data_IF_886567912707
#
_entry.id   IF_886567912707
#
_cell.length_a   1.000
_cell.length_b   1.000
_cell.length_c   1.000
_cell.angle_alpha   90.00
_cell.angle_beta   90.00
_cell.angle_gamma   90.00
#
_symmetry.space_group_name_H-M   'P 1'
#
loop_
_entity.id
_entity.type
_entity.pdbx_description
1 polymer ?
#
# COMPACT_ATOMS: atom_id res chain seq x y z
N UNK A 1 0.41 -7.41 -5.08
CA UNK A 1 1.86 -7.07 -4.85
C UNK A 1 2.35 -7.84 -4.15
N UNK A 2 3.89 -8.12 -4.61
CA UNK A 2 4.56 -8.87 -4.01
C UNK A 2 5.08 -8.21 -2.67
N UNK A 3 5.08 -9.09 -1.58
CA UNK A 3 5.37 -9.50 -0.47
C UNK A 3 6.68 -9.49 -0.16
N UNK A 4 7.58 -8.46 0.36
CA UNK A 4 8.99 -8.57 0.68
C UNK A 4 9.31 -8.28 1.83
N UNK A 5 10.03 -9.16 2.96
CA UNK A 5 10.02 -9.07 4.26
C UNK A 5 11.64 -8.52 4.33
N UNK A 6 11.81 -7.30 4.90
CA UNK A 6 13.14 -7.71 4.79
C UNK A 6 13.44 -7.27 6.52
N UNK A 7 13.89 -8.30 7.08
CA UNK A 7 14.23 -8.91 8.66
C UNK A 7 14.98 -7.79 8.97
N UNK A 8 16.13 -7.03 8.11
CA UNK A 8 16.98 -5.83 8.47
C UNK A 8 16.63 -4.84 8.84
N UNK A 9 15.72 -4.59 8.71
CA UNK A 9 14.58 -3.23 8.95
C UNK A 9 13.94 -2.89 10.20
N UNK A 10 14.10 -1.65 10.66
CA UNK A 10 13.08 -1.74 12.20
C UNK A 10 11.98 -1.83 12.14
N UNK A 11 11.49 -1.99 13.27
CA UNK A 11 9.53 -2.52 12.99
C UNK A 11 8.82 -1.33 12.28
N UNK A 12 8.15 -1.82 11.54
CA UNK A 12 7.01 -0.75 11.09
C UNK A 12 6.73 -1.01 9.51
N UNK A 13 6.48 0.10 8.54
CA UNK A 13 6.00 -0.16 7.20
C UNK A 13 7.75 -0.53 6.27
N UNK A 14 8.24 -0.32 7.06
CA UNK A 14 9.84 -0.68 6.16
C UNK A 14 10.27 -1.81 6.08
N UNK A 15 9.88 -3.20 6.98
CA UNK A 15 9.60 -4.39 6.72
C UNK A 15 9.10 -4.86 5.17
N UNK A 16 8.15 -4.36 4.93
CA UNK A 16 7.51 -5.13 3.68
C UNK A 16 6.66 -3.86 2.87
N UNK A 17 6.98 -2.90 2.85
CA UNK A 17 7.01 -1.53 1.89
C UNK A 17 8.20 -0.98 2.17
N UNK A 18 8.28 -0.21 0.77
CA UNK A 18 9.78 0.85 0.55
C UNK A 18 8.51 2.27 0.98
N UNK A 19 9.84 2.90 0.98
CA UNK A 19 9.77 4.47 1.86
C UNK A 19 8.70 5.01 1.23
N UNK A 20 8.69 5.53 -0.34
CA UNK A 20 7.23 6.20 -0.89
C UNK A 20 6.12 5.30 -0.96
N UNK A 21 6.20 4.01 -0.89
CA UNK A 21 4.83 2.88 -0.86
C UNK A 21 4.58 2.97 0.60
N UNK A 22 5.46 3.02 1.66
CA UNK A 22 4.55 3.29 3.22
C UNK A 22 3.86 4.79 3.49
N UNK A 23 4.62 5.89 2.82
CA UNK A 23 4.05 7.28 2.57
C UNK A 23 2.82 7.51 2.02
N UNK A 24 2.82 6.78 0.79
CA UNK A 24 1.62 6.66 0.13
C UNK A 24 0.70 6.00 0.44
N UNK A 25 0.87 4.76 1.50
CA UNK A 25 -0.32 4.42 2.32
C UNK A 25 -1.23 4.94 3.24
N UNK A 26 0.41 5.56 4.57
CA UNK A 26 -0.02 6.23 5.15
C UNK A 26 -1.12 7.57 4.97
N UNK A 27 -0.69 8.04 3.77
CA UNK A 27 -1.72 9.12 3.47
C UNK A 27 -2.93 9.05 3.14
N UNK A 28 -3.28 7.98 2.51
CA UNK A 28 -4.38 6.95 2.15
C UNK A 28 -5.36 6.79 3.05
N UNK A 29 -4.27 6.23 4.27
CA UNK A 29 -5.17 5.88 5.71
C UNK A 29 -5.29 7.48 6.81
N UNK A 30 -4.67 8.20 6.35
CA UNK A 30 -4.18 9.58 7.37
C UNK A 30 -5.71 10.29 6.66
N UNK A 31 -6.65 9.85 5.61
CA UNK A 31 -7.58 10.53 5.46
C UNK A 31 -8.46 9.70 5.94
N UNK A 32 -9.04 9.70 7.40
CA UNK A 32 -9.69 8.96 8.56
C UNK A 32 -11.35 8.98 8.47
N UNK A 33 -11.51 10.03 7.71
CA UNK A 33 -13.34 9.95 7.02
C UNK A 33 -13.56 9.64 6.24
N UNK A 34 -14.27 8.03 6.14
CA UNK A 34 -14.74 7.21 4.99
C UNK A 34 -15.32 8.53 4.39
N UNK A 35 -15.83 9.50 4.32
CA UNK A 35 -16.54 10.58 3.44
C UNK A 35 -15.37 11.28 2.42
N UNK A 36 -14.39 11.60 2.96
CA UNK A 36 -13.56 11.83 2.05
C UNK A 36 -13.24 11.06 0.77
N UNK A 37 -13.24 11.67 -0.20
CA UNK A 37 -13.41 11.26 -1.46
C UNK A 37 -12.79 10.16 -2.40
N UNK A 38 -11.98 10.32 -1.23
CA UNK A 38 -10.48 9.51 -2.02
C UNK A 38 -9.48 10.39 -2.27
N UNK A 39 -8.21 9.78 -2.88
CA UNK A 39 -7.17 10.98 -3.49
C UNK A 39 -6.55 10.41 -4.76
N UNK A 40 -6.27 11.43 -5.98
CA UNK A 40 -5.89 11.04 -7.38
C UNK A 40 -4.55 10.69 -6.95
N UNK A 41 -3.96 9.81 -8.25
CA UNK A 41 -2.81 9.24 -8.52
C UNK A 41 -1.86 10.61 -8.14
N UNK A 42 -1.91 11.89 -9.24
CA UNK A 42 -1.32 13.19 -8.70
C UNK A 42 -1.64 13.43 -7.44
N UNK A 43 -2.80 13.07 -6.54
CA UNK A 43 -2.16 14.14 -5.44
C UNK A 43 -1.67 12.83 -4.31
N UNK A 44 -1.49 11.52 -4.44
CA UNK A 44 -0.86 10.88 -3.83
C UNK A 44 1.27 11.21 -4.51
N UNK A 45 1.23 10.97 -5.34
CA UNK A 45 2.59 11.64 -6.09
C UNK A 45 3.03 12.86 -5.37
N UNK A 46 2.01 13.80 -5.71
CA UNK A 46 2.64 15.35 -4.94
C UNK A 46 2.96 15.12 -3.19
N UNK A 47 2.10 14.14 -2.28
CA UNK A 47 2.25 13.86 -1.09
C UNK A 47 3.38 13.22 -0.62
N UNK A 48 3.63 12.31 -1.26
CA UNK A 48 4.59 11.46 -1.40
C UNK A 48 6.57 12.24 -1.60
N UNK A 49 6.33 12.93 -2.45
CA UNK A 49 7.75 13.96 -3.14
C UNK A 49 7.76 14.29 -1.85
N UNK A 50 6.71 15.36 -1.86
CA UNK A 50 7.13 16.61 -0.66
C UNK A 50 7.82 15.74 0.59
N UNK A 51 7.16 14.83 0.58
CA UNK A 51 8.03 13.91 2.34
C UNK A 51 8.87 13.16 1.94
N UNK A 52 9.67 13.15 0.51
CA UNK A 52 10.82 12.76 0.25
C UNK A 52 11.67 13.77 0.22
N UNK A 53 11.08 15.03 0.24
CA UNK A 53 11.98 15.77 -0.57
C UNK A 53 14.03 16.20 0.26
N UNK A 54 13.70 15.56 1.56
CA UNK A 54 15.20 15.50 2.64
C UNK A 54 15.95 14.74 2.13
N UNK A 55 15.38 13.24 0.92
CA UNK A 55 16.20 12.02 0.57
C UNK A 55 16.61 12.24 -0.69
N UNK A 56 16.60 13.55 -1.39
CA UNK A 56 17.40 13.60 -2.87
C UNK A 56 16.82 12.79 -4.02
N UNK A 57 15.80 12.49 -3.46
CA UNK A 57 14.88 10.88 -4.69
C UNK A 57 13.84 11.40 -4.80
N UNK A 58 13.29 11.86 -5.78
CA UNK A 58 11.98 12.15 -6.53
C UNK A 58 11.36 10.29 -7.10
N UNK A 59 10.25 10.39 -7.00
CA UNK A 59 9.31 8.72 -6.99
C UNK A 59 8.57 9.46 -8.31
N UNK A 60 8.49 8.70 -9.66
CA UNK A 60 8.22 8.60 -10.79
C UNK A 60 6.31 8.39 -10.33
N UNK A 61 5.54 9.47 -11.27
CA UNK A 61 4.28 9.05 -10.87
C UNK A 61 3.93 7.88 -11.58
N UNK A 62 4.17 7.28 -12.78
CA UNK A 62 4.33 5.99 -12.92
C UNK A 62 4.33 4.86 -11.65
N UNK A 63 5.13 4.69 -10.91
CA UNK A 63 5.48 4.15 -10.09
C UNK A 63 4.68 4.25 -9.06
N UNK A 64 3.84 5.48 -8.87
CA UNK A 64 2.59 5.63 -7.55
C UNK A 64 1.56 4.52 -8.48
N UNK A 65 1.37 4.70 -9.76
CA UNK A 65 0.06 4.41 -9.90
C UNK A 65 0.62 3.01 -10.02
N UNK A 66 1.45 2.37 -10.42
CA UNK A 66 1.58 0.92 -10.61
C UNK A 66 1.50 0.40 -8.94
N UNK A 67 1.83 0.95 -8.38
CA UNK A 67 1.70 0.59 -6.98
C UNK A 67 0.58 0.45 -6.49
N UNK A 68 -0.22 1.96 -6.42
CA UNK A 68 -1.51 1.77 -5.97
C UNK A 68 -2.08 0.92 -6.91
N UNK A 69 -2.18 0.62 -8.19
CA UNK A 69 -3.31 -0.37 -8.39
C UNK A 69 -3.03 -2.04 -8.09
N UNK A 70 -2.12 -2.09 -7.80
CA UNK A 70 -1.40 -3.20 -7.17
C UNK A 70 -1.83 -3.64 -5.54
N UNK A 71 -2.26 -2.40 -5.21
CA UNK A 71 -2.93 -2.67 -4.05
C UNK A 71 -4.75 -2.68 -3.85
N UNK A 72 -4.78 -1.87 -5.30
CA UNK A 72 -6.33 -2.41 -5.21
C UNK A 72 -5.98 -3.40 -5.45
N UNK A 73 -5.62 -4.48 -6.86
CA UNK A 73 -5.42 -6.28 -6.74
C UNK A 73 -5.58 -6.41 -5.58
N UNK A 74 -4.31 -6.50 -4.67
CA UNK A 74 -4.98 -7.18 -3.53
C UNK A 74 -6.02 -7.01 -2.43
N UNK A 75 -6.65 -5.69 -2.78
CA UNK A 75 -7.97 -5.52 -1.84
C UNK A 75 -7.46 -4.48 -0.32
N UNK A 76 -6.30 -4.17 -0.59
CA UNK A 76 -5.75 -3.33 0.56
C UNK A 76 -6.01 -1.46 0.40
N UNK A 77 -6.75 -1.18 -1.10
CA UNK A 77 -7.23 -0.15 -1.82
C UNK A 77 -8.32 -0.62 -2.78
N UNK A 78 -9.02 0.72 -2.62
CA UNK A 78 -10.31 0.84 -3.30
C UNK A 78 -10.40 1.91 -4.45
N UNK A 79 -10.93 1.95 -5.35
CA UNK A 79 -10.78 2.94 -6.57
C UNK A 79 -12.21 3.10 -6.97
N UNK A 80 -13.24 4.80 -6.94
CA UNK A 80 -13.79 5.12 -7.29
C UNK A 80 -13.12 5.72 -8.88
N UNK A 81 -14.23 5.88 -10.36
CA UNK A 81 -13.70 6.37 -11.23
C UNK A 81 -14.59 7.90 -11.35
N UNK A 82 -13.76 8.91 -12.17
CA UNK A 82 -14.25 10.28 -12.23
C UNK A 82 -13.75 10.54 -13.85
N UNK A 83 -15.04 11.13 -14.26
CA UNK A 83 -14.61 11.06 -16.03
C UNK A 83 -14.08 13.01 -15.53
N UNK A 84 -13.42 13.53 -16.38
CA UNK A 84 -13.42 14.85 -16.85
C UNK A 84 -12.54 15.23 -17.87
N UNK A 85 -12.16 16.79 -17.97
CA UNK A 85 -11.35 17.06 -19.10
C UNK A 85 -10.29 16.42 -18.99
N UNK A 86 -9.57 15.13 -19.82
CA UNK A 86 -8.89 14.69 -19.92
C UNK A 86 -8.83 12.73 -19.63
N UNK A 87 -10.57 12.40 -19.79
CA UNK A 87 -10.56 11.21 -19.69
C UNK A 87 -10.85 10.74 -18.37
N UNK A 88 -10.84 9.34 -18.18
CA UNK A 88 -11.10 8.49 -16.92
C UNK A 88 -9.67 8.57 -15.67
N UNK A 89 -10.00 8.89 -14.54
CA UNK A 89 -9.27 9.10 -13.95
C UNK A 89 -9.60 8.43 -12.35
N UNK A 90 -9.04 7.47 -11.58
CA UNK A 90 -8.93 7.11 -10.78
C UNK A 90 -8.85 7.87 -9.06
N UNK A 91 -9.70 7.48 -8.01
CA UNK A 91 -9.76 8.25 -7.10
C UNK A 91 -9.73 7.53 -6.10
N UNK A 92 -8.83 7.01 -5.32
CA UNK A 92 -7.70 5.73 -4.56
C UNK A 92 -8.52 5.94 -3.33
N UNK A 93 -8.63 4.68 -2.47
CA UNK A 93 -9.30 5.45 -1.34
C UNK A 93 -8.67 3.69 -0.35
N UNK A 94 -8.75 3.88 0.65
CA UNK A 94 -8.19 2.95 2.13
C UNK A 94 -9.33 2.08 1.77
N UNK A 95 -9.55 0.38 1.61
CA UNK A 95 -10.51 -0.48 1.68
C UNK A 95 -10.39 -1.42 2.96
N UNK A 96 -9.79 -1.11 3.42
CA UNK A 96 -8.73 -1.60 4.87
C UNK A 96 -8.38 -0.60 5.82
N UNK A 97 -8.36 -1.05 7.01
CA UNK A 97 -7.49 -0.31 7.88
C UNK A 97 -5.90 -0.65 8.35
N UNK A 98 -5.55 -0.12 8.83
CA UNK A 98 -4.25 -0.24 9.02
C UNK A 98 -4.01 -1.42 9.83
N UNK A 99 -4.67 -1.62 10.67
CA UNK A 99 -4.58 -3.20 11.47
C UNK A 99 -4.96 -4.40 10.47
N UNK A 100 -5.74 -4.25 9.79
CA UNK A 100 -6.32 -5.54 8.74
C UNK A 100 -5.37 -5.30 7.96
N UNK A 101 -4.38 -4.57 7.47
CA UNK A 101 -3.37 -4.69 6.83
C UNK A 101 -2.29 -5.30 7.21
N UNK A 102 -1.53 -5.60 8.40
CA UNK A 102 -0.91 -6.27 8.84
C UNK A 102 -1.34 -7.54 9.40
N UNK A 103 -2.82 -7.54 9.59
CA UNK A 103 -3.49 -9.00 10.09
C UNK A 103 -3.31 -9.83 8.97
N UNK A 104 -3.75 -9.17 7.31
CA UNK A 104 -3.53 -9.63 6.09
C UNK A 104 -1.68 -10.27 5.68
N UNK A 105 -0.99 -9.22 5.80
CA UNK A 105 0.39 -9.31 5.65
C UNK A 105 1.12 -10.69 6.38
N UNK A 106 0.63 -10.63 7.95
CA UNK A 106 1.04 -11.56 8.34
C UNK A 106 0.25 -13.16 8.34
N UNK A 107 -0.95 -13.09 8.37
CA UNK A 107 -1.16 -14.48 7.70
C UNK A 107 -0.58 -14.93 6.53
N UNK A 108 -0.67 -14.03 5.39
CA UNK A 108 -0.17 -14.31 4.09
C UNK A 108 1.29 -15.17 3.74
N UNK A 109 2.13 -14.33 4.79
CA UNK A 109 3.46 -14.47 5.20
C UNK A 109 3.45 -16.37 5.81
N UNK A 110 2.85 -15.96 6.99
CA UNK A 110 2.67 -17.49 7.86
C UNK A 110 2.50 -18.53 6.82
N UNK A 111 1.54 -18.57 6.08
CA UNK A 111 0.84 -19.41 5.49
C UNK A 111 2.26 -19.63 4.16
N UNK A 112 2.70 -18.55 3.19
CA UNK A 112 4.14 -19.02 3.01
C UNK A 112 4.91 -19.24 3.14
N UNK A 113 5.55 -19.11 4.65
CA UNK A 113 6.48 -19.99 4.86
C UNK A 113 6.37 -21.40 5.48
N UNK A 114 5.15 -21.60 6.36
CA UNK A 114 5.11 -22.77 6.09
C UNK A 114 4.52 -23.76 5.05
N UNK A 115 4.37 -23.24 3.60
CA UNK A 115 4.17 -24.34 2.43
C UNK A 115 6.10 -23.83 2.12
N UNK A 116 6.57 -22.85 1.85
CA UNK A 116 8.27 -23.58 1.74
C UNK A 116 8.32 -24.05 2.34
N UNK A 117 8.71 -24.27 4.34
CA UNK A 117 9.20 -25.39 5.38
C UNK A 117 8.78 -26.79 4.60
N UNK A 118 7.48 -27.02 4.06
CA UNK A 118 7.30 -28.24 4.36
C UNK A 118 6.92 -28.90 5.27
N UNK A 119 6.94 -28.02 6.92
CA UNK A 119 6.42 -28.59 7.62
C UNK A 119 5.02 -28.76 7.70
N UNK A 120 4.54 -29.39 8.67
CA UNK A 120 2.88 -29.42 8.82
C UNK A 120 2.46 -28.68 9.69
N UNK A 121 1.25 -27.81 9.09
CA UNK A 121 0.40 -26.65 9.59
C UNK A 121 0.54 -27.17 11.72
N UNK A 122 1.39 -26.04 11.86
CA UNK A 122 2.02 -26.66 13.38
C UNK A 122 0.70 -25.95 14.25
N UNK A 123 -0.11 -24.72 13.63
CA UNK A 123 -1.84 -24.48 14.49
C UNK A 123 -2.37 -24.93 13.28
N UNK A 124 -3.74 -25.34 13.81
CA UNK A 124 -4.81 -25.48 13.76
C UNK A 124 -5.69 -24.31 13.85
N UNK A 125 -6.77 -23.87 13.13
CA UNK A 125 -7.65 -22.29 13.69
C UNK A 125 -8.30 -22.70 15.08
#
# INVERSE_FOLDING_TARGET
MKISIDLTQSPGFGLVLKDYQAIAMRYLWGTRNLSDSGKSSRDVWEAVNTMLEGERTSISRASIINFLNAMVDDGFLSYTEITGKGGHRRIYSAAITIDEFWQKIAKETQEKLIEASGLPRLFKD
#
